data_IF_648519507541
#
_entry.id   IF_648519507541
#
_cell.length_a   1.000
_cell.length_b   1.000
_cell.length_c   1.000
_cell.angle_alpha   90.00
_cell.angle_beta   90.00
_cell.angle_gamma   90.00
#
_symmetry.space_group_name_H-M   'P 1'
#
loop_
_entity.id
_entity.type
_entity.pdbx_description
1 polymer ?
#
# COMPACT_ATOMS: atom_id res chain seq x y z
N UNK A 1 9.49 10.60 3.64
CA UNK A 1 8.56 11.33 3.15
C UNK A 1 6.84 9.93 3.62
N UNK A 2 6.08 10.52 4.12
CA UNK A 2 4.98 9.19 4.13
C UNK A 2 3.29 9.59 4.68
N UNK A 3 2.61 8.67 4.22
CA UNK A 3 1.27 9.10 4.23
C UNK A 3 0.81 8.96 5.37
N UNK A 4 -0.08 9.35 6.36
CA UNK A 4 -0.62 8.95 7.65
C UNK A 4 -2.03 9.77 7.08
N UNK A 5 -3.26 8.50 8.01
CA UNK A 5 -4.53 8.84 7.76
C UNK A 5 -4.80 9.63 8.96
N UNK A 6 -5.39 10.47 9.13
CA UNK A 6 -5.80 11.56 10.27
C UNK A 6 -7.12 10.76 10.23
N UNK A 7 -7.53 10.13 11.12
CA UNK A 7 -8.85 9.71 12.15
C UNK A 7 -9.38 10.57 12.49
N UNK A 8 -9.85 11.86 11.93
CA UNK A 8 -10.63 12.84 12.40
C UNK A 8 -12.30 12.26 13.11
N UNK A 9 -11.75 12.03 14.20
CA UNK A 9 -12.97 12.26 15.10
C UNK A 9 -13.81 13.42 14.72
N UNK A 10 -14.66 13.15 14.28
CA UNK A 10 -15.60 14.00 14.24
C UNK A 10 -16.63 14.10 15.68
N UNK A 11 -16.03 15.23 16.39
CA UNK A 11 -17.06 15.48 17.44
C UNK A 11 -17.72 16.51 16.61
N UNK A 12 -18.90 16.58 16.35
CA UNK A 12 -19.75 17.19 15.80
C UNK A 12 -20.22 18.11 17.28
N UNK A 13 -19.85 19.56 17.43
CA UNK A 13 -19.83 20.12 18.12
C UNK A 13 -21.50 21.20 18.37
N UNK A 14 -22.55 19.77 18.23
CA UNK A 14 -23.81 19.93 18.58
C UNK A 14 -24.59 19.06 19.47
N UNK A 15 -25.44 19.41 20.54
CA UNK A 15 -26.00 18.35 20.96
C UNK A 15 -25.12 17.61 22.13
N UNK A 16 -24.96 18.54 23.69
CA UNK A 16 -25.10 18.21 24.51
C UNK A 16 -26.34 17.49 24.79
N UNK A 17 -26.30 16.81 25.72
CA UNK A 17 -27.39 15.76 26.83
C UNK A 17 -28.71 15.13 25.47
N UNK A 18 -28.63 13.74 25.13
CA UNK A 18 -29.44 12.84 26.07
C UNK A 18 -28.73 11.41 26.23
N UNK A 19 -29.34 10.15 27.09
CA UNK A 19 -28.65 9.36 27.61
C UNK A 19 -29.56 8.13 27.74
N UNK A 20 -28.91 7.29 26.84
CA UNK A 20 -29.50 5.83 26.72
C UNK A 20 -27.95 4.65 27.68
N UNK A 21 -28.30 3.43 28.52
CA UNK A 21 -27.48 2.75 29.02
C UNK A 21 -27.25 1.84 27.78
N UNK A 22 -26.52 1.09 27.63
CA UNK A 22 -26.03 -0.26 27.57
C UNK A 22 -24.57 -0.59 28.01
N UNK A 23 -24.55 -2.04 28.27
CA UNK A 23 -23.48 -2.57 29.34
C UNK A 23 -21.94 -3.22 28.51
N UNK A 24 -21.27 -3.52 28.98
CA UNK A 24 -19.98 -3.98 28.14
C UNK A 24 -20.16 -5.30 27.54
N UNK A 25 -19.71 -5.56 26.51
CA UNK A 25 -19.40 -6.82 26.04
C UNK A 25 -17.55 -7.51 25.94
N UNK A 26 -17.34 -8.30 26.76
CA UNK A 26 -16.35 -9.06 26.52
C UNK A 26 -15.39 -9.09 25.72
N UNK A 27 -14.18 -8.44 25.73
CA UNK A 27 -13.25 -9.71 25.46
C UNK A 27 -12.39 -10.22 26.24
N UNK A 28 -13.15 -12.05 26.24
CA UNK A 28 -11.70 -13.20 26.63
C UNK A 28 -10.86 -13.78 25.36
N UNK A 29 -9.70 -13.09 26.28
CA UNK A 29 -8.68 -14.09 25.03
C UNK A 29 -8.42 -15.11 26.01
N UNK A 30 -8.23 -15.78 25.19
CA UNK A 30 -7.45 -17.16 25.91
C UNK A 30 -5.85 -17.35 26.60
N UNK A 31 -5.61 -17.50 27.26
CA UNK A 31 -4.09 -17.78 27.56
C UNK A 31 -3.67 -18.93 28.15
N UNK A 32 -3.17 -19.62 26.87
CA UNK A 32 -2.96 -21.03 28.04
C UNK A 32 -1.38 -21.46 28.41
N UNK A 33 -1.55 -21.61 29.59
CA UNK A 33 -0.54 -21.98 31.22
C UNK A 33 -1.21 -23.26 31.52
N UNK A 34 -0.55 -24.50 31.49
CA UNK A 34 -0.73 -25.64 31.66
C UNK A 34 -0.69 -25.86 33.50
N UNK A 35 -1.69 -25.96 34.35
CA UNK A 35 -1.90 -26.63 35.65
C UNK A 35 -1.56 -25.70 36.46
N UNK A 36 -2.09 -25.41 37.92
CA UNK A 36 -2.88 -25.97 38.70
C UNK A 36 -4.29 -25.53 39.63
N UNK A 37 -5.38 -25.33 39.69
CA UNK A 37 -5.90 -27.08 39.18
C UNK A 37 -7.23 -26.95 40.53
N UNK A 38 -8.28 -26.46 40.63
CA UNK A 38 -9.67 -26.07 41.34
C UNK A 38 -10.64 -26.26 40.76
N UNK A 39 -11.60 -26.71 41.21
CA UNK A 39 -13.10 -26.65 40.40
C UNK A 39 -13.60 -25.83 40.68
N UNK A 40 -14.73 -24.91 40.11
CA UNK A 40 -15.09 -23.51 40.39
C UNK A 40 -16.50 -23.36 38.98
N UNK A 41 -17.99 -23.64 39.07
CA UNK A 41 -18.77 -23.22 38.05
C UNK A 41 -18.85 -22.00 38.24
N UNK A 42 -19.33 -21.38 36.74
CA UNK A 42 -19.56 -20.51 36.31
C UNK A 42 -21.23 -19.81 36.63
N UNK A 43 -21.46 -18.89 37.28
CA UNK A 43 -23.01 -18.91 37.58
C UNK A 43 -24.08 -18.28 36.71
N UNK A 44 -23.39 -17.94 35.34
CA UNK A 44 -24.05 -17.44 34.29
C UNK A 44 -24.46 -18.49 33.40
N UNK A 45 -23.12 -19.34 33.23
CA UNK A 45 -23.75 -20.70 31.68
C UNK A 45 -23.43 -21.92 32.19
N UNK A 46 -23.53 -22.09 34.02
CA UNK A 46 -23.43 -23.35 34.34
C UNK A 46 -23.03 -24.31 34.23
N UNK A 47 -21.87 -24.63 33.39
CA UNK A 47 -21.06 -25.59 33.13
C UNK A 47 -20.04 -25.98 33.91
N UNK A 48 -19.28 -27.48 34.55
CA UNK A 48 -18.90 -27.97 35.28
C UNK A 48 -17.16 -27.72 34.93
N UNK A 49 -16.31 -27.95 35.59
CA UNK A 49 -14.67 -27.63 35.26
C UNK A 49 -14.44 -28.92 36.15
N UNK A 50 -14.08 -30.38 35.95
CA UNK A 50 -13.16 -30.75 36.69
C UNK A 50 -11.73 -30.83 36.61
N UNK A 51 -10.92 -30.84 38.15
CA UNK A 51 -9.40 -31.13 38.09
C UNK A 51 -9.04 -31.98 38.82
N UNK A 52 -8.01 -32.62 38.76
CA UNK A 52 -7.62 -33.98 38.95
C UNK A 52 -5.43 -33.34 38.84
N UNK A 53 -4.92 -33.89 40.14
CA UNK A 53 -3.45 -33.61 40.58
C UNK A 53 -2.91 -34.59 40.40
N UNK A 54 -1.37 -34.41 40.51
CA UNK A 54 -0.37 -36.10 40.33
C UNK A 54 0.85 -35.22 40.18
N UNK A 55 1.67 -35.95 40.86
CA UNK A 55 2.95 -35.33 40.89
C UNK A 55 4.60 -36.14 40.80
N UNK A 56 5.28 -35.82 39.66
CA UNK A 56 6.59 -36.23 39.88
C UNK A 56 8.09 -35.10 40.23
N UNK A 57 9.28 -35.93 40.68
CA UNK A 57 10.04 -35.71 41.22
C UNK A 57 11.54 -35.75 40.81
N UNK A 58 12.54 -35.48 40.99
CA UNK A 58 14.25 -35.19 40.53
C UNK A 58 15.00 -35.43 39.16
N UNK A 59 16.15 -34.79 39.08
CA UNK A 59 16.96 -34.77 39.90
C UNK A 59 18.34 -33.90 38.65
N UNK A 60 19.43 -33.74 39.28
CA UNK A 60 20.58 -33.08 38.72
C UNK A 60 21.70 -34.35 38.93
N UNK A 61 23.01 -34.15 38.23
CA UNK A 61 23.82 -33.60 38.33
C UNK A 61 24.88 -32.63 37.11
N UNK A 62 26.47 -32.97 37.20
CA UNK A 62 27.26 -31.43 37.92
C UNK A 62 28.84 -31.65 37.61
N UNK A 63 29.45 -30.44 37.23
CA UNK A 63 30.67 -30.54 37.38
C UNK A 63 31.44 -30.98 36.00
N UNK A 64 33.00 -30.68 35.22
CA UNK A 64 33.74 -29.48 35.04
C UNK A 64 35.35 -29.98 34.27
N UNK A 65 35.30 -28.51 34.33
CA UNK A 65 36.90 -27.94 34.01
C UNK A 65 37.27 -27.79 32.35
N UNK A 66 38.74 -27.58 31.87
CA UNK A 66 38.86 -26.71 30.89
C UNK A 66 40.92 -26.85 31.25
N UNK A 67 41.80 -26.30 30.09
CA UNK A 67 41.63 -25.93 28.53
C UNK A 67 42.97 -26.21 27.70
N UNK A 68 42.80 -25.91 26.68
CA UNK A 68 44.30 -26.05 25.71
C UNK A 68 44.56 -26.81 24.81
N UNK A 69 44.85 -26.45 23.47
CA UNK A 69 45.90 -25.95 22.38
C UNK A 69 45.58 -25.69 21.07
N UNK A 70 46.54 -25.04 20.41
CA UNK A 70 46.81 -24.85 19.41
C UNK A 70 48.13 -24.81 18.90
N UNK A 71 48.57 -24.93 17.22
CA UNK A 71 47.97 -24.38 15.93
C UNK A 71 47.83 -25.83 15.13
N UNK A 72 47.28 -25.66 13.72
CA UNK A 72 48.13 -25.54 12.50
C UNK A 72 47.73 -25.19 11.33
N UNK A 73 48.26 -24.90 10.23
CA UNK A 73 47.60 -24.10 9.16
C UNK A 73 47.61 -25.14 8.18
N UNK A 74 46.46 -25.01 6.96
CA UNK A 74 46.25 -25.41 5.71
C UNK A 74 45.06 -24.47 5.18
N UNK A 75 45.12 -23.78 3.81
CA UNK A 75 44.29 -23.24 3.19
C UNK A 75 43.92 -24.38 2.20
N UNK A 76 42.66 -24.03 1.53
CA UNK A 76 41.85 -24.98 0.68
C UNK A 76 41.97 -25.43 -0.87
N UNK A 77 41.73 -26.38 -1.09
CA UNK A 77 41.67 -26.94 -2.09
C UNK A 77 39.91 -27.76 -2.60
N UNK A 78 39.35 -27.45 -3.25
CA UNK A 78 38.37 -27.89 -4.14
C UNK A 78 38.04 -29.53 -4.31
N UNK A 79 37.41 -29.74 -3.94
CA UNK A 79 36.34 -30.41 -4.81
C UNK A 79 34.83 -30.45 -5.42
N UNK A 80 34.49 -30.66 -6.61
CA UNK A 80 33.49 -30.69 -7.47
C UNK A 80 32.50 -31.60 -6.99
N UNK A 81 31.15 -31.65 -7.38
CA UNK A 81 30.15 -32.11 -7.67
C UNK A 81 28.80 -32.62 -6.23
N UNK A 82 27.80 -31.86 -5.98
CA UNK A 82 26.68 -32.11 -5.57
C UNK A 82 25.70 -31.62 -6.04
N UNK A 83 24.85 -31.54 -7.09
CA UNK A 83 23.54 -30.76 -7.69
C UNK A 83 22.32 -31.51 -6.81
N UNK A 84 22.25 -31.11 -5.69
CA UNK A 84 21.10 -30.79 -4.81
C UNK A 84 20.27 -30.55 -4.17
N UNK A 85 20.19 -28.84 -4.58
CA UNK A 85 19.20 -28.00 -4.53
C UNK A 85 18.65 -27.19 -5.23
N UNK A 86 17.74 -28.14 -6.51
CA UNK A 86 16.92 -27.92 -6.93
C UNK A 86 15.37 -27.64 -5.90
N UNK A 87 15.73 -26.28 -5.45
CA UNK A 87 14.97 -25.49 -4.53
C UNK A 87 13.46 -25.80 -5.72
N UNK A 88 12.53 -26.70 -5.19
CA UNK A 88 10.82 -26.90 -5.97
C UNK A 88 10.11 -25.89 -5.32
N UNK A 89 10.25 -24.92 -6.28
CA UNK A 89 9.64 -23.27 -6.45
C UNK A 89 7.76 -23.93 -6.69
N UNK A 90 7.37 -23.81 -5.74
CA UNK A 90 5.93 -24.02 -5.54
C UNK A 90 5.34 -23.70 -6.60
N UNK A 91 4.24 -24.48 -7.49
CA UNK A 91 3.55 -24.08 -8.71
C UNK A 91 2.74 -22.94 -8.53
N UNK A 92 2.43 -22.99 -7.14
CA UNK A 92 1.02 -21.35 -6.63
C UNK A 92 2.26 -20.09 -6.95
N UNK A 93 3.23 -20.36 -6.54
CA UNK A 93 3.86 -19.17 -6.59
C UNK A 93 4.24 -17.94 -7.86
N UNK A 94 4.81 -19.37 -8.90
CA UNK A 94 4.71 -18.79 -10.29
C UNK A 94 3.52 -18.16 -10.88
N UNK A 95 2.38 -18.27 -11.07
CA UNK A 95 0.99 -17.90 -11.29
C UNK A 95 0.81 -16.34 -10.81
N UNK A 96 0.78 -16.20 -9.73
CA UNK A 96 0.98 -14.70 -9.09
C UNK A 96 2.18 -14.05 -9.87
N UNK A 97 3.56 -14.81 -9.78
CA UNK A 97 4.50 -13.91 -9.90
C UNK A 97 4.50 -12.92 -11.04
N UNK A 98 4.07 -14.62 -12.37
CA UNK A 98 3.73 -13.82 -13.43
C UNK A 98 2.81 -12.81 -13.93
N UNK A 99 0.99 -12.37 -13.17
CA UNK A 99 0.24 -11.52 -12.99
C UNK A 99 0.86 -10.22 -12.34
N UNK A 100 1.80 -10.37 -11.42
CA UNK A 100 2.77 -9.00 -11.25
C UNK A 100 3.70 -8.39 -11.91
N UNK A 101 4.17 -8.92 -12.80
CA UNK A 101 4.84 -8.85 -13.67
C UNK A 101 4.18 -8.08 -14.69
N UNK A 102 3.20 -9.22 -15.34
CA UNK A 102 1.77 -8.47 -16.00
C UNK A 102 1.39 -6.94 -15.44
N UNK A 103 1.01 -7.08 -14.65
CA UNK A 103 0.73 -5.77 -13.86
C UNK A 103 1.26 -4.50 -13.66
N UNK A 104 2.63 -4.56 -13.43
CA UNK A 104 3.85 -3.53 -13.44
C UNK A 104 4.32 -3.66 -15.09
N UNK A 105 4.44 -4.21 -16.34
CA UNK A 105 4.53 -3.85 -17.67
C UNK A 105 3.19 -3.19 -17.81
N UNK A 106 1.88 -3.67 -17.31
CA UNK A 106 0.74 -3.10 -17.70
C UNK A 106 0.60 -1.18 -17.37
N UNK A 107 1.08 -1.32 -16.17
CA UNK A 107 1.43 0.42 -15.12
C UNK A 107 2.23 1.22 -16.01
N UNK A 108 3.18 0.78 -16.48
CA UNK A 108 4.20 1.50 -16.86
C UNK A 108 4.24 2.02 -18.48
N UNK A 109 3.03 1.64 -19.24
CA UNK A 109 2.56 1.63 -20.42
C UNK A 109 1.65 2.36 -20.48
N UNK A 110 0.91 2.85 -19.12
CA UNK A 110 0.00 3.47 -18.56
C UNK A 110 0.97 4.52 -18.52
N UNK A 111 1.60 4.26 -17.68
CA UNK A 111 1.67 5.71 -17.08
C UNK A 111 3.00 6.55 -18.40
N UNK A 112 3.21 5.94 -19.22
CA UNK A 112 4.35 6.64 -20.59
C UNK A 112 2.92 7.24 -21.43
N UNK A 113 1.65 6.54 -21.43
CA UNK A 113 0.62 7.55 -22.15
C UNK A 113 0.12 8.61 -21.33
N UNK A 114 0.42 8.57 -20.01
CA UNK A 114 0.23 9.90 -19.17
C UNK A 114 0.65 10.87 -19.84
N UNK A 115 1.73 10.84 -19.80
CA UNK A 115 2.81 12.32 -20.20
C UNK A 115 3.48 13.10 -18.91
N UNK A 116 3.13 12.50 -17.57
CA UNK A 116 3.44 13.09 -16.17
C UNK A 116 4.47 11.94 -15.91
N UNK A 117 4.69 10.82 -16.24
CA UNK A 117 5.32 9.79 -15.86
C UNK A 117 6.92 10.50 -16.57
N UNK A 118 7.86 10.78 -15.32
CA UNK A 118 9.44 10.96 -15.91
C UNK A 118 10.52 9.25 -15.29
N UNK A 119 10.68 9.14 -16.33
CA UNK A 119 11.37 7.47 -16.23
C UNK A 119 12.90 7.62 -15.31
N UNK A 120 13.37 8.92 -15.68
CA UNK A 120 14.89 9.20 -16.02
C UNK A 120 14.83 10.70 -15.03
N UNK A 121 14.25 10.88 -13.49
CA UNK A 121 13.93 11.82 -12.89
C UNK A 121 14.61 11.59 -11.56
N UNK A 122 15.81 11.97 -10.87
CA UNK A 122 16.25 11.88 -9.30
C UNK A 122 14.80 12.55 -8.97
N UNK A 123 15.47 12.76 -7.30
CA UNK A 123 14.76 13.45 -6.32
C UNK A 123 15.11 14.78 -6.64
N UNK A 124 16.33 15.62 -6.85
CA UNK A 124 16.76 16.80 -6.71
C UNK A 124 16.27 17.60 -8.26
N UNK A 125 16.48 16.99 -9.40
CA UNK A 125 15.44 17.02 -10.12
C UNK A 125 14.03 17.17 -10.36
N UNK A 126 13.04 16.31 -9.58
CA UNK A 126 11.91 16.57 -9.46
C UNK A 126 11.63 17.68 -8.64
N UNK A 127 12.63 18.29 -7.53
CA UNK A 127 12.45 19.11 -6.56
C UNK A 127 12.48 20.36 -7.24
N UNK A 128 13.77 20.74 -8.10
CA UNK A 128 13.48 21.64 -8.99
C UNK A 128 12.64 21.59 -10.20
N UNK A 129 11.67 21.17 -11.03
CA UNK A 129 10.89 21.54 -11.54
C UNK A 129 9.45 21.93 -10.84
N UNK A 130 9.34 21.50 -9.53
CA UNK A 130 8.13 21.53 -9.02
C UNK A 130 8.27 22.62 -8.00
N UNK A 131 9.93 23.25 -7.76
CA UNK A 131 9.91 24.45 -6.76
C UNK A 131 8.73 25.79 -7.01
N UNK A 132 8.20 25.87 -8.45
CA UNK A 132 8.02 27.21 -9.18
C UNK A 132 6.22 26.86 -9.83
N UNK A 133 5.95 25.50 -9.83
CA UNK A 133 4.82 24.76 -10.29
C UNK A 133 3.70 25.51 -8.89
N UNK A 134 2.29 25.14 -9.53
CA UNK A 134 1.32 25.03 -8.20
C UNK A 134 1.22 24.28 -7.21
N UNK A 135 0.68 25.13 -6.33
CA UNK A 135 0.33 24.13 -5.02
C UNK A 135 -0.51 22.68 -5.21
N UNK A 136 0.17 21.41 -5.14
CA UNK A 136 -0.92 20.04 -5.27
C UNK A 136 -0.09 20.00 -6.69
N UNK A 137 0.69 20.85 -7.60
CA UNK A 137 1.35 20.03 -9.03
C UNK A 137 2.24 18.88 -8.38
N UNK A 138 1.90 17.99 -9.09
CA UNK A 138 2.35 16.69 -9.19
C UNK A 138 3.26 15.88 -10.18
N UNK A 139 3.88 14.35 -10.52
CA UNK A 139 4.48 14.20 -10.96
C UNK A 139 5.24 12.51 -10.35
N UNK A 140 5.33 11.37 -11.59
CA UNK A 140 5.55 10.25 -10.86
C UNK A 140 7.12 9.72 -11.49
N UNK A 141 8.05 9.55 -10.91
CA UNK A 141 9.15 9.40 -11.28
C UNK A 141 9.56 7.60 -10.72
N UNK A 142 10.76 7.66 -11.33
CA UNK A 142 11.14 6.14 -10.66
C UNK A 142 12.07 6.63 -9.54
N UNK A 143 12.32 5.30 -8.18
CA UNK A 143 12.59 5.67 -7.04
C UNK A 143 14.10 5.47 -7.46
N UNK A 144 14.77 6.32 -6.52
CA UNK A 144 16.47 5.96 -6.71
C UNK A 144 16.80 4.84 -5.08
N UNK A 145 15.70 4.60 -4.67
CA UNK A 145 15.51 3.58 -3.59
C UNK A 145 15.40 2.06 -4.31
N UNK A 146 16.55 1.01 -4.03
CA UNK A 146 15.94 -0.21 -4.73
C UNK A 146 14.79 -1.12 -4.18
N UNK A 147 14.34 -0.66 -3.18
CA UNK A 147 13.46 -1.47 -2.71
C UNK A 147 11.73 -0.89 -3.24
N UNK A 148 11.86 -0.13 -4.33
CA UNK A 148 10.87 0.68 -4.44
C UNK A 148 10.98 0.64 -6.24
N UNK A 149 9.76 0.93 -6.98
CA UNK A 149 9.51 1.55 -8.61
C UNK A 149 9.66 2.72 -8.80
N UNK A 150 8.63 2.81 -8.20
CA UNK A 150 8.08 4.69 -8.11
C UNK A 150 7.80 5.43 -6.88
N UNK A 151 8.29 6.63 -7.05
CA UNK A 151 8.05 7.77 -6.59
C UNK A 151 7.04 8.82 -6.74
N UNK A 152 6.22 9.47 -6.27
CA UNK A 152 4.70 10.38 -6.51
C UNK A 152 5.89 12.07 -5.92
N UNK A 153 6.22 12.64 -6.52
CA UNK A 153 6.68 13.99 -6.15
C UNK A 153 5.38 14.94 -6.04
N UNK A 154 5.48 15.83 -5.45
CA UNK A 154 4.28 16.89 -5.57
C UNK A 154 4.68 18.31 -5.31
N UNK A 155 4.32 19.22 -5.17
CA UNK A 155 4.62 20.90 -4.94
C UNK A 155 3.41 20.82 -3.64
N UNK A 156 4.06 20.91 -2.41
CA UNK A 156 3.32 21.51 -1.58
C UNK A 156 3.79 22.92 -1.07
N UNK A 157 2.90 23.51 0.04
CA UNK A 157 2.68 24.80 0.59
C UNK A 157 4.13 24.96 1.19
N UNK A 158 5.09 23.51 2.05
CA UNK A 158 5.89 23.69 2.04
C UNK A 158 7.22 23.38 0.90
N UNK A 159 6.68 23.55 -0.04
CA UNK A 159 7.88 23.29 -1.08
C UNK A 159 7.71 21.78 -1.31
N UNK A 160 8.84 21.43 -2.60
CA UNK A 160 8.58 19.97 -3.16
C UNK A 160 9.50 18.88 -2.40
N UNK A 161 7.73 17.58 -2.10
CA UNK A 161 8.25 16.34 -1.57
C UNK A 161 7.99 15.70 -2.26
N UNK A 162 8.38 14.04 -2.08
CA UNK A 162 8.35 13.08 -2.53
C UNK A 162 8.47 12.06 -1.69
N UNK A 163 7.11 11.22 -2.10
CA UNK A 163 6.68 9.67 -1.28
C UNK A 163 6.92 8.59 -2.48
N UNK A 164 7.23 7.81 -1.35
CA UNK A 164 7.41 6.25 -2.07
C UNK A 164 6.16 5.24 -2.64
N UNK A 165 6.23 4.21 -2.90
CA UNK A 165 5.41 3.67 -3.86
C UNK A 165 5.59 2.43 -3.52
N UNK A 166 4.77 1.27 -2.63
CA UNK A 166 5.10 -0.04 -2.49
C UNK A 166 4.64 -0.92 -4.07
N UNK A 167 4.72 -1.79 -4.46
CA UNK A 167 4.22 -2.48 -5.14
C UNK A 167 3.89 -4.03 -4.40
N UNK A 168 3.09 -4.60 -4.09
CA UNK A 168 3.00 -5.78 -3.48
C UNK A 168 1.62 -6.55 -3.50
N UNK A 169 1.45 -8.08 -3.66
CA UNK A 169 0.37 -8.82 -4.15
C UNK A 169 -0.09 -8.51 -5.19
N UNK A 170 0.48 -7.57 -6.33
CA UNK A 170 -0.02 -6.87 -7.29
C UNK A 170 -0.82 -5.80 -7.52
N UNK A 171 -0.51 -4.81 -6.23
CA UNK A 171 -1.12 -3.52 -5.67
C UNK A 171 -0.44 -2.46 -5.37
N UNK A 172 -0.52 -1.57 -6.01
CA UNK A 172 0.33 -0.58 -5.27
C UNK A 172 -0.25 0.83 -4.44
N UNK A 173 0.76 0.86 -3.28
CA UNK A 173 -0.16 2.28 -2.14
C UNK A 173 1.06 3.17 -1.96
N UNK A 174 0.66 4.03 -1.45
CA UNK A 174 1.60 5.02 -0.77
C UNK A 174 1.96 4.80 0.17
N UNK A 175 3.60 5.14 0.63
CA UNK A 175 4.16 4.50 1.85
C UNK A 175 3.97 5.47 3.42
N UNK A 176 3.44 4.47 4.04
CA UNK A 176 3.01 4.91 5.39
C UNK A 176 3.72 4.21 6.43
N UNK A 177 2.95 4.52 7.85
CA UNK A 177 3.44 3.92 8.73
C UNK A 177 2.82 2.76 9.03
N UNK A 178 4.03 1.33 9.44
CA UNK A 178 3.67 -0.04 8.98
C UNK A 178 2.22 -0.19 10.45
N UNK A 179 1.72 0.35 11.08
CA UNK A 179 0.78 0.41 11.52
C UNK A 179 -0.79 1.28 11.01
N UNK A 180 -0.27 1.14 9.72
CA UNK A 180 -1.37 2.07 9.02
C UNK A 180 -1.35 1.05 7.84
N UNK A 181 -0.42 0.47 7.34
CA UNK A 181 -0.58 0.16 6.10
C UNK A 181 -2.05 -1.50 6.14
N UNK A 182 -2.31 -1.78 6.87
CA UNK A 182 -3.96 -2.61 6.60
C UNK A 182 -5.11 -1.61 6.17
N UNK A 183 -5.08 -0.26 6.17
CA UNK A 183 -5.94 1.22 6.03
C UNK A 183 -5.55 1.45 4.71
N UNK A 184 -4.62 1.71 4.53
CA UNK A 184 -3.99 2.30 3.14
C UNK A 184 -4.86 1.76 2.14
N UNK A 185 -5.40 2.08 1.04
CA UNK A 185 -5.96 1.92 -0.24
C UNK A 185 -4.76 0.77 -0.44
N UNK A 186 -5.44 -0.03 -1.64
CA UNK A 186 -4.32 -0.82 -2.24
C UNK A 186 -5.08 -0.44 -3.80
N UNK A 187 -4.31 -0.06 -5.06
CA UNK A 187 -4.73 -0.12 -6.73
C UNK A 187 -3.98 -1.00 -7.20
N UNK A 188 -4.84 -0.97 -8.16
CA UNK A 188 -4.08 -1.83 -9.44
C UNK A 188 -3.53 -1.14 -10.51
N UNK A 189 -3.22 0.20 -10.32
CA UNK A 189 -2.37 1.17 -11.51
C UNK A 189 -2.13 1.97 -10.41
N UNK A 190 -1.09 2.92 -10.45
CA UNK A 190 -0.72 4.25 -10.05
C UNK A 190 -1.43 5.07 -10.70
N UNK A 191 -1.77 4.83 -12.01
CA UNK A 191 -2.70 6.50 -12.09
C UNK A 191 -4.28 6.28 -11.70
N UNK A 192 -4.46 5.10 -11.21
CA UNK A 192 -5.60 5.12 -10.39
C UNK A 192 -5.61 5.17 -9.28
N UNK A 193 -4.46 5.12 -8.23
CA UNK A 193 -4.13 5.45 -6.54
C UNK A 193 -3.84 6.97 -6.95
N UNK A 194 -3.71 7.74 -8.10
CA UNK A 194 -3.39 9.44 -8.04
C UNK A 194 -4.60 10.23 -8.45
N UNK A 195 -5.80 9.21 -8.79
CA UNK A 195 -7.14 10.07 -9.33
C UNK A 195 -7.83 10.02 -8.42
N UNK A 196 -7.87 8.51 -7.11
CA UNK A 196 -8.27 8.44 -5.59
C UNK A 196 -7.80 9.48 -4.61
N UNK A 197 -6.72 9.95 -4.62
CA UNK A 197 -5.54 11.01 -4.28
C UNK A 197 -6.33 12.94 -4.20
N UNK A 198 -6.42 12.47 -5.68
CA UNK A 198 -6.80 14.00 -6.06
C UNK A 198 -8.42 13.97 -5.97
N UNK A 199 -9.25 12.74 -6.00
CA UNK A 199 -10.79 13.11 -5.68
C UNK A 199 -11.12 13.33 -3.95
N UNK A 200 -10.34 12.59 -3.05
CA UNK A 200 -9.84 12.85 -2.31
C UNK A 200 -9.96 14.08 -1.41
N UNK A 201 -8.34 14.80 -2.13
CA UNK A 201 -8.12 16.08 -1.52
C UNK A 201 -9.05 16.65 -2.14
N UNK A 202 -10.15 17.11 -3.21
CA UNK A 202 -11.53 17.64 -3.83
C UNK A 202 -12.19 17.83 -2.47
N UNK A 203 -12.25 16.99 -1.51
CA UNK A 203 -13.74 16.29 -0.51
C UNK A 203 -12.63 17.52 0.79
N UNK A 204 -12.00 18.76 0.52
CA UNK A 204 -10.83 19.17 1.54
C UNK A 204 -10.45 18.25 1.80
N UNK A 205 -9.30 18.44 3.55
CA UNK A 205 -8.35 18.29 3.64
C UNK A 205 -9.00 16.87 5.10
N UNK A 206 -10.11 16.17 4.08
CA UNK A 206 -10.79 15.21 4.89
C UNK A 206 -9.49 13.57 4.92
N UNK A 207 -8.30 13.97 5.97
CA UNK A 207 -8.06 12.70 6.65
C UNK A 207 -6.99 12.16 5.83
N UNK A 208 -5.76 12.58 5.30
CA UNK A 208 -4.73 12.44 5.03
C UNK A 208 -3.25 13.72 4.99
N UNK A 209 -2.35 13.31 5.65
CA UNK A 209 -1.11 14.01 5.62
C UNK A 209 -0.10 13.53 5.60
N UNK A 210 1.04 14.57 4.75
CA UNK A 210 2.52 14.17 4.54
C UNK A 210 3.29 14.04 5.87
N UNK A 211 3.79 13.17 6.22
CA UNK A 211 5.05 12.98 7.27
C UNK A 211 6.14 12.76 7.34
N UNK A 212 7.07 13.68 7.92
CA UNK A 212 8.56 13.75 7.46
C UNK A 212 9.45 12.55 8.02
N UNK A 213 10.36 12.43 8.11
CA UNK A 213 11.45 11.11 8.96
C UNK A 213 11.53 11.47 10.13
N UNK A 214 11.29 12.36 10.35
CA UNK A 214 10.73 12.74 11.88
C UNK A 214 9.67 12.47 12.45
N UNK A 215 8.56 12.32 12.10
CA UNK A 215 6.93 11.98 12.30
C UNK A 215 6.49 12.97 12.97
N UNK A 216 6.88 14.00 12.08
CA UNK A 216 6.04 15.52 12.24
C UNK A 216 5.01 15.77 10.97
N UNK A 217 3.86 15.95 11.41
CA UNK A 217 3.19 16.56 10.25
C UNK A 217 3.52 17.47 9.42
N UNK A 218 3.81 17.42 7.81
CA UNK A 218 4.00 18.61 6.73
C UNK A 218 3.02 19.16 6.40
N UNK A 219 2.69 18.46 5.60
CA UNK A 219 1.49 19.12 4.88
C UNK A 219 0.11 18.30 4.38
N UNK A 220 -1.10 18.47 3.94
CA UNK A 220 -2.36 17.57 3.62
C UNK A 220 -1.49 17.46 2.27
N UNK A 221 -2.12 15.60 2.40
CA UNK A 221 -2.43 15.32 0.58
C UNK A 221 -3.00 16.19 -0.12
N UNK A 222 -2.78 16.86 -1.16
CA UNK A 222 -3.02 17.30 -1.56
C UNK A 222 -2.67 17.03 -3.51
N UNK A 223 -3.56 16.37 -4.19
CA UNK A 223 -3.55 16.24 -5.49
C UNK A 223 -4.13 17.29 -6.17
N UNK A 224 -3.55 17.88 -7.07
CA UNK A 224 -4.38 18.98 -8.36
C UNK A 224 -4.02 18.83 -9.92
N UNK A 225 -3.21 18.81 -9.91
CA UNK A 225 -2.48 19.23 -11.40
C UNK A 225 -1.44 18.31 -12.21
N UNK A 226 -1.51 17.05 -12.70
CA UNK A 226 -0.32 16.46 -13.42
C UNK A 226 0.55 17.18 -13.97
N UNK A 227 1.65 17.50 -13.50
CA UNK A 227 2.76 18.40 -13.97
C UNK A 227 3.53 17.70 -15.21
N UNK A 228 3.18 17.42 -16.72
CA UNK A 228 3.42 16.79 -18.08
C UNK A 228 4.70 17.88 -18.73
N UNK A 229 5.56 16.71 -18.79
CA UNK A 229 6.39 16.95 -19.92
C UNK A 229 6.46 17.57 -21.16
N UNK A 230 4.89 17.78 -21.67
CA UNK A 230 4.48 18.39 -22.95
C UNK A 230 3.07 18.57 -23.08
N UNK A 231 2.91 19.85 -23.44
CA UNK A 231 1.15 19.39 -23.30
C UNK A 231 0.49 18.12 -23.93
N UNK A 232 -0.40 17.56 -23.64
CA UNK A 232 -1.03 16.57 -24.67
C UNK A 232 -1.89 16.99 -26.22
N UNK A 233 -1.31 15.76 -26.95
CA UNK A 233 -1.98 16.27 -27.79
C UNK A 233 -3.63 15.99 -28.35
N UNK A 234 -4.19 16.83 -29.46
CA UNK A 234 -5.79 16.61 -29.28
C UNK A 234 -6.29 15.21 -29.11
N UNK A 235 -6.01 14.43 -29.29
CA UNK A 235 -6.51 12.56 -29.61
C UNK A 235 -6.41 12.24 -28.18
N UNK A 236 -5.33 12.85 -27.22
CA UNK A 236 -5.07 12.68 -26.09
C UNK A 236 -5.97 13.44 -24.76
N UNK A 237 -5.68 14.89 -25.44
CA UNK A 237 -7.18 15.74 -24.35
C UNK A 237 -8.80 15.27 -24.69
N UNK A 238 -9.05 15.18 -26.01
CA UNK A 238 -10.12 14.43 -26.13
C UNK A 238 -10.34 13.03 -25.39
N UNK A 239 -9.91 11.97 -25.38
CA UNK A 239 -9.69 10.88 -24.45
C UNK A 239 -9.58 11.24 -23.04
N UNK A 240 -8.91 12.27 -22.29
CA UNK A 240 -9.49 12.73 -21.02
C UNK A 240 -10.50 13.47 -20.83
N UNK A 241 -11.15 13.80 -21.71
CA UNK A 241 -12.20 14.56 -21.67
C UNK A 241 -13.34 13.53 -21.70
N UNK A 242 -13.59 13.26 -22.27
CA UNK A 242 -14.68 11.30 -22.90
C UNK A 242 -14.29 10.82 -21.11
N UNK A 243 -13.26 10.38 -20.69
CA UNK A 243 -13.18 9.58 -19.36
C UNK A 243 -14.19 10.28 -18.33
N UNK A 244 -13.24 12.01 -18.19
CA UNK A 244 -13.90 12.77 -17.59
C UNK A 244 -15.40 13.29 -17.56
N UNK A 245 -15.80 13.10 -18.62
CA UNK A 245 -17.50 13.26 -18.89
C UNK A 245 -18.45 11.74 -18.19
N UNK A 246 -17.45 10.67 -18.47
CA UNK A 246 -18.04 9.24 -17.85
C UNK A 246 -17.87 9.03 -16.77
N UNK A 247 -17.14 9.76 -16.49
CA UNK A 247 -17.21 9.78 -14.54
C UNK A 247 -18.26 10.71 -13.87
N UNK A 248 -18.18 11.88 -14.40
CA UNK A 248 -18.70 12.72 -13.71
C UNK A 248 -20.61 12.50 -14.20
N UNK A 249 -20.67 11.58 -15.12
CA UNK A 249 -22.20 11.52 -16.51
C UNK A 249 -22.21 10.35 -16.51
N UNK A 250 -21.97 8.76 -15.62
CA UNK A 250 -22.49 7.52 -16.07
C UNK A 250 -23.03 7.12 -16.94
N UNK A 251 -22.53 6.87 -17.96
CA UNK A 251 -23.62 6.28 -19.36
C UNK A 251 -24.96 5.47 -18.48
N UNK A 252 -26.17 5.27 -18.67
CA UNK A 252 -27.43 4.44 -19.03
C UNK A 252 -27.48 3.53 -19.66
N UNK A 253 -27.81 2.30 -19.65
CA UNK A 253 -27.75 1.53 -18.35
C UNK A 253 -26.27 1.31 -17.90
N UNK A 254 -25.99 1.35 -16.66
CA UNK A 254 -24.93 0.52 -15.50
C UNK A 254 -24.47 -0.88 -16.47
N UNK A 255 -24.01 -0.71 -17.06
CA UNK A 255 -23.79 -2.42 -17.66
C UNK A 255 -22.21 -2.61 -17.10
N UNK A 256 -22.53 -3.21 -15.61
CA UNK A 256 -21.60 -3.83 -14.96
C UNK A 256 -20.33 -4.82 -15.57
N UNK A 257 -20.73 -5.89 -17.00
CA UNK A 257 -19.72 -6.37 -17.34
C UNK A 257 -19.08 -5.98 -18.54
N UNK A 258 -19.15 -4.33 -18.42
CA UNK A 258 -18.38 -3.53 -19.93
C UNK A 258 -17.60 -2.24 -19.39
N UNK A 259 -16.36 -2.16 -19.39
CA UNK A 259 -15.57 -1.04 -19.24
C UNK A 259 -16.89 0.36 -19.88
N UNK A 260 -17.09 1.66 -19.30
CA UNK A 260 -17.70 2.67 -19.91
C UNK A 260 -17.27 3.06 -21.24
N UNK A 261 -16.31 3.19 -21.57
CA UNK A 261 -16.46 3.68 -22.86
C UNK A 261 -16.43 2.86 -24.01
N UNK A 262 -16.56 1.47 -23.56
CA UNK A 262 -17.72 0.71 -24.52
C UNK A 262 -18.73 0.58 -25.10
N UNK A 263 -19.60 1.59 -24.23
CA UNK A 263 -20.74 1.72 -24.63
C UNK A 263 -21.44 2.88 -25.18
N UNK A 264 -19.80 3.91 -25.84
CA UNK A 264 -20.06 4.78 -26.75
C UNK A 264 -20.32 4.05 -28.07
N UNK A 265 -21.27 5.25 -29.06
CA UNK A 265 -21.32 4.69 -30.43
C UNK A 265 -20.33 5.39 -31.31
N UNK A 266 -18.97 4.32 -31.00
CA UNK A 266 -17.35 4.89 -31.92
C UNK A 266 -17.45 3.78 -32.61
N UNK A 267 -16.22 4.02 -33.34
CA UNK A 267 -15.95 2.97 -33.93
C UNK A 267 -14.81 2.23 -33.42
N UNK A 268 -14.54 0.77 -33.80
CA UNK A 268 -13.41 -0.10 -32.65
C UNK A 268 -12.27 0.13 -32.36
N UNK A 269 -11.70 1.05 -33.50
CA UNK A 269 -10.42 1.50 -33.37
C UNK A 269 -10.45 2.63 -32.43
N UNK A 270 -11.68 3.41 -32.17
CA UNK A 270 -11.45 4.44 -31.12
C UNK A 270 -11.69 4.01 -29.68
N UNK A 271 -12.79 3.06 -29.68
CA UNK A 271 -12.97 2.43 -28.53
C UNK A 271 -11.60 1.40 -27.74
N UNK A 272 -10.87 0.71 -28.40
CA UNK A 272 -9.46 0.87 -27.93
C UNK A 272 -8.81 1.22 -27.64
N UNK A 273 -8.55 2.78 -28.72
CA UNK A 273 -7.84 4.16 -28.09
C UNK A 273 -8.06 4.55 -26.92
N UNK A 274 -9.64 4.32 -26.51
CA UNK A 274 -9.49 5.01 -25.30
C UNK A 274 -8.95 4.09 -24.16
N UNK A 275 -9.71 3.10 -24.96
CA UNK A 275 -9.46 1.57 -23.49
C UNK A 275 -7.68 1.41 -23.28
N UNK A 276 -7.05 2.16 -24.05
CA UNK A 276 -5.64 1.98 -23.66
C UNK A 276 -5.02 3.23 -22.63
N UNK A 277 -6.39 3.94 -22.35
CA UNK A 277 -5.90 4.99 -20.82
C UNK A 277 -7.30 5.06 -20.66
N UNK A 278 -7.97 4.23 -19.76
CA UNK A 278 -9.40 4.47 -19.16
C UNK A 278 -8.93 5.27 -18.03
N UNK A 279 -8.48 6.63 -18.09
CA UNK A 279 -8.27 7.44 -16.76
C UNK A 279 -8.69 9.01 -16.88
N UNK A 280 -8.92 10.18 -16.46
CA UNK A 280 -9.50 11.01 -16.86
C UNK A 280 -8.07 12.28 -16.31
N UNK A 281 -7.17 11.95 -16.35
CA UNK A 281 -5.91 12.80 -15.89
C UNK A 281 -4.76 12.31 -16.70
#
# INVERSE_FOLDING_TARGET
MCVIQVLASKKNLLNMTLAARLSPHNPCLNVGVPGVGIAASCPTCRNEFLLSLGPITGKWPVHAHTPATSPFTTRPAYSPHSPLYAATCSPFYLPQFKDEIKRLNDTFEVLNLSGWFYERLDLQGAQNLLKDASIGAFLIRRSGDKNFIFSLSVQTDRGPTSVRIHFEDGFFRLDCDTSLVKYMPRFRCVVEMVQHYILVGERGAAGTVWVNREGCPHSPVLLTSPFRKNPPTLKEAARLAIHKALDSNPLKPKLWCAPKHRLLPLPPTLIDYLGKYPYSI
#
